data_IF_464891149577
#
_entry.id   IF_464891149577
#
_cell.length_a   1.000
_cell.length_b   1.000
_cell.length_c   1.000
_cell.angle_alpha   90.00
_cell.angle_beta   90.00
_cell.angle_gamma   90.00
#
_symmetry.space_group_name_H-M   'P 1'
#
loop_
_entity.id
_entity.type
_entity.pdbx_description
1 polymer ?
#
# COMPACT_ATOMS: atom_id res chain seq x y z
N UNK A 1 23.19 -1.94 -21.61
CA UNK A 1 22.80 -0.75 -22.06
C UNK A 1 22.60 0.07 -20.66
N UNK A 2 23.40 1.33 -20.03
CA UNK A 2 22.82 1.59 -19.12
C UNK A 2 21.87 2.85 -19.47
N UNK A 3 20.79 3.48 -19.65
CA UNK A 3 19.95 4.26 -19.53
C UNK A 3 19.98 5.05 -18.91
N UNK A 4 20.95 5.97 -19.27
CA UNK A 4 21.08 7.39 -18.57
C UNK A 4 19.63 7.92 -18.15
N UNK A 5 19.52 8.46 -17.08
CA UNK A 5 18.37 9.04 -16.46
C UNK A 5 18.42 10.67 -17.47
N UNK A 6 17.38 10.57 -18.38
CA UNK A 6 16.55 11.86 -18.12
C UNK A 6 15.46 11.46 -17.53
N UNK A 7 15.52 12.57 -16.39
CA UNK A 7 15.10 12.69 -15.27
C UNK A 7 13.00 12.77 -15.08
N UNK A 8 12.73 11.76 -14.32
CA UNK A 8 11.39 11.49 -13.99
C UNK A 8 10.59 13.08 -13.75
N UNK A 9 11.11 14.50 -13.70
CA UNK A 9 10.80 15.59 -13.23
C UNK A 9 10.61 16.49 -14.01
N UNK A 10 10.47 15.84 -15.99
CA UNK A 10 9.84 16.92 -17.07
C UNK A 10 10.93 18.59 -16.72
N UNK A 11 11.55 18.43 -16.31
CA UNK A 11 12.42 19.84 -16.80
C UNK A 11 11.84 20.64 -15.10
N UNK A 12 10.91 19.72 -14.06
CA UNK A 12 10.61 21.00 -13.34
C UNK A 12 12.23 21.34 -12.34
N UNK A 13 11.96 21.91 -11.63
CA UNK A 13 13.12 22.77 -10.63
C UNK A 13 12.67 22.20 -9.42
N UNK A 14 13.89 22.94 -8.62
CA UNK A 14 13.87 22.07 -7.46
C UNK A 14 12.53 22.40 -6.08
N UNK A 15 12.40 23.38 -6.80
CA UNK A 15 10.65 23.51 -5.54
C UNK A 15 9.47 22.85 -6.62
N UNK A 16 9.38 22.41 -7.67
CA UNK A 16 8.48 21.51 -8.38
C UNK A 16 7.86 22.25 -9.21
N UNK A 17 8.24 23.02 -9.94
CA UNK A 17 8.28 24.37 -10.53
C UNK A 17 8.64 24.61 -11.92
N UNK A 18 7.50 24.78 -13.26
CA UNK A 18 8.06 24.66 -14.41
C UNK A 18 8.38 26.01 -14.88
N UNK A 19 8.91 26.76 -15.45
CA UNK A 19 8.65 28.35 -16.14
C UNK A 19 8.72 28.28 -17.33
N UNK A 20 7.81 28.88 -17.97
CA UNK A 20 7.37 28.94 -19.05
C UNK A 20 8.10 30.19 -19.71
N UNK A 21 9.56 30.60 -20.11
CA UNK A 21 9.97 31.63 -20.34
C UNK A 21 10.03 32.39 -21.52
N UNK A 22 8.79 32.28 -22.01
CA UNK A 22 7.85 32.57 -23.36
C UNK A 22 6.45 33.65 -23.57
N UNK A 23 6.03 33.81 -21.90
CA UNK A 23 4.70 33.87 -21.35
C UNK A 23 5.30 34.48 -20.26
N UNK A 24 5.94 34.04 -19.30
CA UNK A 24 6.13 34.92 -18.08
C UNK A 24 5.16 34.23 -16.85
N UNK A 25 5.03 32.65 -17.22
CA UNK A 25 4.38 31.55 -16.41
C UNK A 25 5.02 30.86 -15.98
N UNK A 26 4.39 30.56 -14.36
CA UNK A 26 5.16 29.36 -14.20
C UNK A 26 3.98 28.44 -13.82
N UNK A 27 4.26 27.31 -13.82
CA UNK A 27 3.65 25.48 -13.64
C UNK A 27 3.85 25.17 -12.70
N UNK A 28 3.14 25.06 -11.22
CA UNK A 28 3.34 23.99 -10.16
C UNK A 28 2.69 22.91 -9.77
N UNK A 29 3.24 21.61 -9.98
CA UNK A 29 2.27 20.47 -9.61
C UNK A 29 1.81 20.47 -8.06
N UNK A 30 0.52 20.74 -8.11
CA UNK A 30 0.34 20.77 -6.56
C UNK A 30 -0.61 19.40 -5.83
N UNK A 31 -0.84 18.97 -6.97
CA UNK A 31 -1.01 16.82 -6.86
C UNK A 31 -1.21 16.27 -8.05
N UNK A 32 -1.51 14.95 -8.01
CA UNK A 32 -1.30 14.19 -8.99
C UNK A 32 -1.98 14.58 -10.16
N UNK A 33 -3.21 14.87 -10.20
CA UNK A 33 -4.39 15.21 -11.25
C UNK A 33 -4.13 16.55 -11.72
N UNK A 34 -3.65 17.85 -10.45
CA UNK A 34 -3.77 19.60 -10.59
C UNK A 34 -2.53 20.19 -10.86
N UNK A 35 -2.49 20.69 -11.63
CA UNK A 35 -1.15 22.10 -11.73
C UNK A 35 -2.18 23.09 -11.93
N UNK A 36 -1.41 24.09 -10.98
CA UNK A 36 -1.53 25.33 -10.95
C UNK A 36 -0.31 26.57 -11.86
N UNK A 37 -1.40 27.31 -12.56
CA UNK A 37 0.07 28.32 -13.24
C UNK A 37 -0.17 30.01 -12.50
N UNK A 38 0.21 30.14 -12.69
CA UNK A 38 0.37 31.61 -11.88
C UNK A 38 1.49 32.17 -12.70
N UNK A 39 0.97 33.67 -13.11
CA UNK A 39 1.68 34.75 -13.65
C UNK A 39 2.73 35.39 -12.77
N UNK A 40 3.85 35.55 -13.38
CA UNK A 40 5.74 35.74 -12.49
C UNK A 40 5.38 37.09 -11.97
N UNK A 41 4.59 37.90 -12.83
CA UNK A 41 4.76 39.35 -12.35
C UNK A 41 3.50 39.76 -11.27
N UNK A 42 2.48 39.51 -11.44
CA UNK A 42 1.92 39.99 -10.70
C UNK A 42 1.58 38.48 -9.35
N UNK A 43 1.34 37.61 -9.77
CA UNK A 43 1.24 36.16 -9.03
C UNK A 43 -0.06 35.62 -8.77
N UNK A 44 -1.25 36.47 -10.16
CA UNK A 44 -2.44 35.90 -10.30
C UNK A 44 -2.48 34.16 -10.48
N UNK A 45 -2.86 33.43 -10.26
CA UNK A 45 -3.65 32.11 -10.37
C UNK A 45 -3.97 32.26 -12.10
N UNK A 46 -3.69 31.58 -12.84
CA UNK A 46 -4.36 31.31 -14.39
C UNK A 46 -5.31 30.20 -14.59
N UNK A 47 -6.40 30.04 -15.09
CA UNK A 47 -6.64 28.61 -15.85
C UNK A 47 -6.34 28.08 -17.06
N UNK A 48 -5.44 29.14 -17.93
CA UNK A 48 -5.27 28.43 -18.85
C UNK A 48 -3.53 29.53 -18.70
N UNK A 49 -2.66 29.30 -20.46
CA UNK A 49 -1.49 29.65 -20.46
C UNK A 49 -2.30 31.02 -21.79
N UNK A 50 -1.53 32.21 -21.04
CA UNK A 50 -1.99 33.28 -21.64
C UNK A 50 -1.71 33.46 -23.24
N UNK A 51 -2.35 34.39 -24.47
CA UNK A 51 -2.12 34.23 -25.79
C UNK A 51 -0.70 34.09 -26.19
N UNK A 52 0.02 35.22 -25.43
CA UNK A 52 1.41 35.13 -25.41
C UNK A 52 2.27 33.86 -25.42
N UNK A 53 1.66 32.86 -25.20
CA UNK A 53 2.73 31.54 -24.88
C UNK A 53 2.46 31.07 -26.83
N UNK A 54 4.01 30.90 -26.61
CA UNK A 54 4.30 29.79 -28.03
C UNK A 54 3.66 28.34 -27.98
N UNK A 55 3.57 27.71 -29.16
CA UNK A 55 3.27 26.22 -29.93
C UNK A 55 3.96 25.31 -28.69
N UNK A 56 5.43 25.57 -28.54
CA UNK A 56 6.48 24.84 -27.14
C UNK A 56 6.00 24.69 -26.19
N UNK A 57 5.43 25.88 -25.83
CA UNK A 57 4.90 25.76 -24.22
C UNK A 57 3.39 25.10 -24.18
N UNK A 58 2.94 25.26 -24.92
CA UNK A 58 1.51 24.24 -24.54
C UNK A 58 2.15 23.18 -24.62
N UNK A 59 2.88 23.08 -26.08
CA UNK A 59 2.97 21.47 -26.05
C UNK A 59 3.83 20.58 -24.57
N UNK A 60 4.73 21.85 -24.16
CA UNK A 60 5.60 21.08 -22.62
C UNK A 60 4.27 20.94 -21.64
N UNK A 61 3.58 22.16 -21.72
CA UNK A 61 1.96 22.05 -20.67
C UNK A 61 1.00 20.95 -21.03
N UNK A 62 0.98 20.45 -22.04
CA UNK A 62 0.31 19.26 -22.04
C UNK A 62 0.75 17.85 -21.74
N UNK A 63 2.22 17.75 -21.86
CA UNK A 63 2.99 16.75 -21.44
C UNK A 63 2.85 16.84 -20.08
N UNK A 64 3.34 17.67 -19.49
CA UNK A 64 3.41 17.72 -18.15
C UNK A 64 1.77 17.21 -17.30
N UNK A 65 0.68 17.92 -17.51
CA UNK A 65 -0.40 17.54 -17.25
C UNK A 65 -0.68 16.12 -17.61
N UNK A 66 -0.32 15.46 -18.79
CA UNK A 66 -0.56 14.11 -19.33
C UNK A 66 0.50 12.94 -18.53
N UNK A 67 1.15 13.27 -18.32
CA UNK A 67 2.59 12.07 -17.90
C UNK A 67 2.29 12.07 -16.36
N UNK A 68 2.54 13.23 -15.38
CA UNK A 68 2.82 13.85 -14.25
C UNK A 68 1.63 12.12 -13.37
N UNK A 69 0.47 11.97 -13.94
CA UNK A 69 -0.34 11.19 -13.31
C UNK A 69 0.71 9.74 -13.61
N UNK A 70 1.07 9.46 -14.51
CA UNK A 70 1.47 8.41 -14.78
C UNK A 70 2.78 8.13 -14.13
N UNK A 71 3.45 8.77 -14.03
CA UNK A 71 4.68 8.94 -13.42
C UNK A 71 4.51 8.65 -11.69
N UNK A 72 3.45 9.25 -10.98
CA UNK A 72 3.45 8.97 -9.43
C UNK A 72 2.50 7.42 -9.65
N UNK A 73 1.88 7.08 -10.67
CA UNK A 73 1.19 5.79 -10.52
C UNK A 73 2.41 4.77 -10.33
N UNK A 74 3.36 4.70 -11.43
CA UNK A 74 4.72 4.12 -11.50
C UNK A 74 5.38 3.86 -10.52
N UNK A 75 5.54 5.17 -9.72
CA UNK A 75 6.06 5.43 -8.36
C UNK A 75 5.58 4.46 -7.21
N UNK A 76 3.93 4.57 -7.39
CA UNK A 76 3.41 4.21 -6.49
C UNK A 76 3.39 2.45 -6.47
N UNK A 77 3.52 2.18 -7.67
CA UNK A 77 3.75 0.87 -7.75
C UNK A 77 5.21 0.32 -6.82
N UNK A 78 6.33 1.09 -7.54
CA UNK A 78 7.62 0.78 -7.05
C UNK A 78 7.56 1.03 -5.24
N UNK A 79 6.77 1.89 -4.79
CA UNK A 79 6.54 1.59 -3.42
C UNK A 79 6.09 0.70 -2.90
N UNK A 80 4.64 0.20 -3.65
CA UNK A 80 4.25 -0.96 -3.23
C UNK A 80 5.09 -2.00 -3.26
N UNK A 81 5.97 -2.20 -4.16
CA UNK A 81 7.22 -3.44 -4.25
C UNK A 81 7.93 -3.22 -2.94
N UNK A 82 8.90 -1.75 -3.07
CA UNK A 82 9.93 -1.79 -2.05
C UNK A 82 9.30 -2.49 -0.33
N UNK A 83 7.82 -1.94 -0.33
CA UNK A 83 7.31 -2.05 0.94
C UNK A 83 6.86 -4.01 1.49
N UNK A 84 6.73 -4.56 0.20
CA UNK A 84 6.77 -6.34 0.29
C UNK A 84 7.84 -7.01 0.07
N UNK A 85 8.86 -5.92 -0.03
CA UNK A 85 10.25 -6.56 0.00
C UNK A 85 11.51 -6.06 1.09
N UNK A 86 10.99 -5.20 1.21
CA UNK A 86 11.35 -4.62 2.87
C UNK A 86 12.63 -3.74 1.97
N UNK A 87 13.30 -3.62 1.10
CA UNK A 87 14.42 -3.15 0.34
C UNK A 87 14.74 -1.59 0.83
N UNK A 88 15.06 -1.29 1.04
CA UNK A 88 15.83 -0.15 1.87
C UNK A 88 16.87 0.51 1.27
N UNK A 89 16.82 2.10 1.13
CA UNK A 89 17.25 3.55 0.35
C UNK A 89 18.37 3.74 1.83
N UNK A 90 19.03 3.85 1.38
CA UNK A 90 20.55 5.14 1.82
C UNK A 90 19.75 6.64 2.16
N UNK A 91 20.08 6.89 3.46
CA UNK A 91 19.74 8.40 4.00
C UNK A 91 19.63 9.49 2.85
N UNK A 92 21.14 9.27 2.18
CA UNK A 92 21.26 10.10 1.37
C UNK A 92 20.08 10.09 0.05
N UNK A 93 19.88 8.94 -0.35
CA UNK A 93 19.37 9.03 -1.74
C UNK A 93 17.64 8.51 -1.35
N UNK A 94 17.56 8.32 -0.54
CA UNK A 94 15.81 9.21 0.28
C UNK A 94 15.82 10.23 0.35
N UNK A 95 16.62 11.01 0.68
CA UNK A 95 16.62 12.63 0.95
C UNK A 95 16.66 13.08 -0.35
N UNK A 96 17.38 12.49 -1.52
CA UNK A 96 17.80 13.25 -2.99
C UNK A 96 16.20 13.16 -3.51
N UNK A 97 15.37 11.99 -3.35
CA UNK A 97 14.27 11.76 -3.58
C UNK A 97 13.07 12.48 -3.24
N UNK A 98 13.13 12.86 -2.37
CA UNK A 98 11.65 13.09 -0.75
C UNK A 98 11.85 14.58 -0.39
N UNK A 99 13.11 14.84 -0.20
CA UNK A 99 12.71 16.28 0.37
C UNK A 99 14.01 17.40 -0.20
N UNK A 100 15.12 16.67 -0.76
CA UNK A 100 15.90 17.96 -1.05
C UNK A 100 15.53 18.80 -2.65
N UNK A 101 14.27 17.84 -3.42
CA UNK A 101 13.60 18.02 -4.20
C UNK A 101 11.89 18.19 -4.38
N UNK A 102 11.00 19.08 -4.43
CA UNK A 102 9.86 19.03 -4.52
C UNK A 102 9.07 18.19 -5.71
N UNK A 103 9.91 17.21 -5.96
CA UNK A 103 10.13 16.11 -7.13
C UNK A 103 8.65 15.92 -7.55
N UNK A 104 7.90 15.47 -8.22
CA UNK A 104 6.87 14.47 -8.96
C UNK A 104 6.40 13.23 -7.82
N UNK A 105 8.00 13.07 -7.45
CA UNK A 105 8.10 11.32 -6.59
C UNK A 105 7.70 12.24 -5.20
N UNK A 106 7.66 13.30 -4.80
CA UNK A 106 7.54 13.51 -3.29
C UNK A 106 6.11 13.21 -3.52
N UNK A 107 4.79 13.23 -3.85
CA UNK A 107 3.27 13.08 -4.22
C UNK A 107 3.50 11.80 -4.46
N UNK A 108 3.97 11.12 -4.63
CA UNK A 108 4.19 9.45 -4.55
C UNK A 108 3.98 9.30 -3.31
N UNK A 109 4.89 10.02 -2.60
CA UNK A 109 5.28 9.31 -1.16
C UNK A 109 4.78 9.81 -0.25
N UNK A 110 4.36 10.84 -0.52
CA UNK A 110 3.49 11.88 0.50
C UNK A 110 2.40 10.77 1.57
N UNK A 111 2.61 10.90 2.51
CA UNK A 111 1.82 9.87 3.49
C UNK A 111 2.31 8.44 3.73
N UNK A 112 2.96 7.97 2.88
CA UNK A 112 4.19 6.91 3.65
C UNK A 112 4.65 6.90 4.53
N UNK A 113 4.58 6.23 5.49
CA UNK A 113 5.19 5.92 6.98
C UNK A 113 6.37 5.24 6.15
N UNK A 114 7.46 5.88 6.88
CA UNK A 114 9.25 5.14 6.80
C UNK A 114 9.39 4.80 8.35
N UNK A 115 10.34 3.86 7.99
CA UNK A 115 11.21 3.70 9.08
C UNK A 115 12.95 3.74 8.81
N UNK A 116 13.23 4.15 10.10
CA UNK A 116 15.01 4.00 9.84
C UNK A 116 15.10 3.78 11.47
N UNK A 117 15.69 3.29 11.45
CA UNK A 117 16.23 2.49 12.81
C UNK A 117 15.26 2.10 14.05
N UNK A 118 15.20 2.63 15.25
CA UNK A 118 13.21 2.39 15.40
C UNK A 118 12.47 3.54 15.34
N UNK A 119 13.19 4.52 14.92
CA UNK A 119 11.94 5.76 14.41
C UNK A 119 11.20 5.23 13.32
N UNK A 120 9.80 6.03 13.26
CA UNK A 120 8.84 5.46 12.01
C UNK A 120 8.30 7.03 12.06
N UNK A 121 8.29 7.75 10.58
CA UNK A 121 8.07 8.99 10.11
C UNK A 121 7.07 9.34 9.06
N UNK A 122 6.88 10.47 8.85
CA UNK A 122 6.05 10.41 7.17
C UNK A 122 6.52 11.86 6.51
N UNK A 123 6.67 12.45 5.34
CA UNK A 123 6.95 13.62 4.72
C UNK A 123 5.68 14.63 4.85
N UNK A 124 5.96 15.75 5.48
CA UNK A 124 5.49 16.55 5.21
C UNK A 124 5.98 17.43 5.05
N UNK A 125 5.21 18.71 4.32
CA UNK A 125 4.83 20.01 3.54
C UNK A 125 6.59 20.65 3.94
N UNK A 126 7.02 20.77 5.03
CA UNK A 126 7.68 21.73 5.93
C UNK A 126 8.87 20.50 6.53
N UNK A 127 9.03 19.62 6.35
CA UNK A 127 9.93 18.65 6.69
C UNK A 127 9.47 16.92 6.86
N UNK A 128 9.79 16.51 8.11
CA UNK A 128 9.60 15.07 8.50
C UNK A 128 8.40 15.12 9.96
N UNK A 129 7.67 14.31 10.03
CA UNK A 129 6.53 14.12 10.99
C UNK A 129 6.65 13.02 11.93
N UNK A 130 6.84 12.42 13.13
CA UNK A 130 6.54 11.31 13.76
C UNK A 130 4.82 10.65 13.78
N UNK A 131 4.58 9.83 14.51
CA UNK A 131 3.87 9.39 14.60
C UNK A 131 2.80 9.94 15.63
N UNK A 132 3.24 10.81 16.29
CA UNK A 132 2.83 11.90 17.19
C UNK A 132 2.63 13.62 16.46
N UNK A 133 3.22 13.53 15.32
CA UNK A 133 3.88 15.05 14.84
C UNK A 133 4.19 15.52 14.83
N UNK A 134 5.47 15.69 16.04
CA UNK A 134 6.41 16.04 15.95
C UNK A 134 7.79 15.83 14.91
N UNK A 135 8.34 16.76 15.34
CA UNK A 135 9.46 17.06 13.95
C UNK A 135 10.25 15.68 14.12
N UNK A 136 10.65 15.09 13.06
CA UNK A 136 11.20 14.13 12.86
C UNK A 136 12.93 14.45 12.20
N UNK A 137 13.75 13.64 12.64
CA UNK A 137 15.21 13.78 12.26
C UNK A 137 15.93 12.99 11.54
N UNK A 138 16.07 12.95 10.64
CA UNK A 138 16.87 12.12 9.84
C UNK A 138 18.37 11.53 10.41
N UNK A 139 18.87 10.11 10.46
CA UNK A 139 19.65 9.89 10.40
C UNK A 139 20.97 9.66 9.39
N UNK A 140 21.86 8.95 9.76
CA UNK A 140 22.57 7.92 9.01
C UNK A 140 21.84 6.81 8.45
N UNK A 141 20.89 6.10 9.28
CA UNK A 141 21.10 4.95 9.02
C UNK A 141 20.06 4.82 7.47
N UNK A 142 19.71 3.55 6.72
CA UNK A 142 18.85 3.16 6.18
C UNK A 142 17.66 3.59 6.15
N UNK A 143 16.95 3.97 5.38
CA UNK A 143 15.32 4.21 4.75
C UNK A 143 14.78 3.01 4.13
N UNK A 144 13.50 2.71 5.02
CA UNK A 144 13.01 1.47 4.59
C UNK A 144 11.37 1.91 4.56
N UNK A 145 10.21 1.38 3.95
CA UNK A 145 9.01 1.66 4.17
C UNK A 145 8.57 0.98 5.93
N UNK A 146 7.80 1.41 6.67
CA UNK A 146 7.35 0.57 7.73
C UNK A 146 6.55 -0.68 7.37
N UNK A 147 6.57 -1.82 8.01
CA UNK A 147 5.92 -2.53 7.99
C UNK A 147 5.11 -2.84 9.03
N UNK A 148 3.59 -3.31 9.28
CA UNK A 148 2.99 -3.66 10.78
C UNK A 148 4.25 -4.42 11.17
N UNK A 149 4.12 -5.60 10.62
CA UNK A 149 4.97 -7.05 11.30
C UNK A 149 5.95 -6.48 11.94
N UNK A 150 6.70 -5.62 11.83
CA UNK A 150 8.36 -5.44 12.46
C UNK A 150 7.82 -4.18 13.43
N UNK A 151 6.69 -3.59 14.02
CA UNK A 151 5.93 -2.42 14.38
C UNK A 151 5.46 -2.76 16.10
N UNK A 152 5.97 -2.55 17.08
CA UNK A 152 5.16 -3.18 18.13
C UNK A 152 3.60 -2.46 18.21
N UNK A 153 2.70 -3.05 18.95
CA UNK A 153 1.51 -2.32 18.86
C UNK A 153 1.02 -1.24 18.91
N UNK A 154 1.58 -0.32 20.16
CA UNK A 154 1.48 0.92 20.77
C UNK A 154 2.29 1.91 19.68
N UNK A 155 2.67 1.13 18.68
CA UNK A 155 3.67 2.31 17.45
C UNK A 155 2.53 1.74 15.70
N UNK A 156 1.92 0.83 15.72
CA UNK A 156 1.13 0.83 15.11
C UNK A 156 -0.61 1.51 15.71
N UNK A 157 -0.96 1.61 16.16
CA UNK A 157 -2.03 1.93 16.87
C UNK A 157 -2.39 3.77 16.97
N UNK A 158 -0.87 4.32 17.38
CA UNK A 158 -0.14 5.74 17.16
C UNK A 158 -0.62 6.25 15.96
N UNK A 159 -0.06 5.45 14.75
CA UNK A 159 0.00 6.22 13.32
C UNK A 159 -1.47 5.89 12.88
N UNK A 160 -2.39 5.16 13.20
CA UNK A 160 -3.84 4.20 13.36
C UNK A 160 -4.86 5.56 13.63
N UNK A 161 -4.08 6.02 14.90
CA UNK A 161 -4.90 7.17 14.67
C UNK A 161 -4.26 8.42 15.04
N UNK A 162 -3.24 8.84 14.21
CA UNK A 162 -2.79 10.16 13.58
C UNK A 162 -3.47 10.02 12.44
N UNK A 163 -3.37 8.63 11.54
CA UNK A 163 -3.80 8.88 10.44
C UNK A 163 -5.49 9.53 9.88
N UNK A 164 -5.80 8.71 11.20
CA UNK A 164 -7.82 8.81 11.34
C UNK A 164 -8.02 10.35 11.86
N UNK A 165 -7.03 11.11 12.86
CA UNK A 165 -7.37 12.40 13.08
C UNK A 165 -7.18 13.14 12.32
N UNK A 166 -6.30 12.97 11.23
CA UNK A 166 -5.83 14.15 10.13
C UNK A 166 -6.37 14.10 8.78
N UNK A 167 -7.29 12.67 8.96
CA UNK A 167 -7.73 12.06 7.52
C UNK A 167 -7.08 12.16 6.71
N UNK A 168 -5.89 11.36 6.54
CA UNK A 168 -5.06 10.76 5.68
C UNK A 168 -4.97 9.68 5.03
N UNK A 169 -5.57 9.40 3.70
CA UNK A 169 -5.14 8.50 3.17
C UNK A 169 -3.63 8.11 2.85
N UNK A 170 -3.67 7.04 2.96
CA UNK A 170 -2.18 6.57 2.51
C UNK A 170 -2.26 5.94 0.64
N UNK A 171 -0.93 6.45 0.13
CA UNK A 171 -0.71 6.33 -1.77
C UNK A 171 -0.51 4.30 -2.00
N UNK A 172 -0.33 3.81 -0.76
CA UNK A 172 -0.45 2.40 -0.75
C UNK A 172 -1.02 1.77 -0.15
N UNK A 173 -1.70 0.37 0.15
CA UNK A 173 -1.94 -0.19 1.80
C UNK A 173 -0.94 -0.80 2.14
N UNK A 174 -0.85 0.14 3.26
CA UNK A 174 0.51 -0.42 4.42
C UNK A 174 0.21 -0.39 5.78
N UNK A 175 -0.80 0.10 6.57
CA UNK A 175 -1.58 -0.08 7.51
C UNK A 175 -2.60 -1.21 7.60
N UNK A 176 -3.02 -1.07 6.90
CA UNK A 176 -4.35 -2.47 6.75
C UNK A 176 -3.99 -3.50 5.90
N UNK A 177 -2.35 -3.80 5.62
CA UNK A 177 -1.89 -4.98 5.21
C UNK A 177 -2.04 -5.82 6.76
N UNK A 178 -2.71 -7.07 6.32
CA UNK A 178 -3.05 -8.24 7.27
C UNK A 178 -1.79 -8.45 7.67
N UNK A 179 -1.35 -8.68 9.56
CA UNK A 179 -0.32 -9.32 9.64
C UNK A 179 -0.55 -11.02 9.85
N UNK A 180 0.03 -11.96 9.41
CA UNK A 180 -0.09 -13.35 9.50
C UNK A 180 1.30 -13.99 10.27
N UNK A 181 0.73 -14.71 11.43
CA UNK A 181 1.95 -15.53 12.44
C UNK A 181 2.09 -16.50 11.14
N UNK A 182 3.12 -16.01 10.47
CA UNK A 182 3.86 -17.19 9.72
C UNK A 182 4.42 -18.34 10.61
N UNK A 183 4.39 -18.39 11.58
CA UNK A 183 5.01 -20.14 12.91
C UNK A 183 3.75 -20.55 12.81
N UNK A 184 2.38 -19.59 12.72
CA UNK A 184 1.65 -20.94 13.16
C UNK A 184 0.75 -21.02 11.92
N UNK A 185 1.08 -20.89 10.22
CA UNK A 185 0.06 -21.54 9.61
C UNK A 185 0.66 -23.31 9.21
N UNK A 186 -0.16 -23.68 9.37
CA UNK A 186 -0.50 -25.07 9.06
C UNK A 186 -0.55 -25.78 7.28
N UNK A 187 0.46 -26.79 6.94
CA UNK A 187 1.14 -26.84 5.72
C UNK A 187 -0.17 -26.99 4.80
N UNK A 188 -1.61 -27.68 5.14
CA UNK A 188 -2.64 -27.84 4.02
C UNK A 188 -3.56 -26.65 4.25
N UNK A 189 -3.25 -25.41 5.25
CA UNK A 189 -4.00 -24.30 5.23
C UNK A 189 -4.78 -23.56 4.30
N UNK A 190 -4.58 -24.02 2.97
CA UNK A 190 -5.11 -23.82 1.79
C UNK A 190 -5.82 -25.29 1.03
N UNK A 191 -5.48 -26.12 1.30
CA UNK A 191 -5.89 -27.51 0.56
C UNK A 191 -7.58 -27.63 0.38
N UNK A 192 -7.76 -27.80 -0.75
CA UNK A 192 -8.71 -28.26 -0.91
C UNK A 192 -9.65 -26.85 -1.77
N UNK A 193 -8.93 -25.71 -1.77
CA UNK A 193 -9.25 -24.55 -2.06
C UNK A 193 -8.84 -24.03 -3.54
N UNK A 194 -9.47 -23.62 -4.49
CA UNK A 194 -9.66 -23.54 -5.92
C UNK A 194 -9.58 -21.88 -6.12
N UNK A 195 -8.43 -21.20 -6.61
CA UNK A 195 -7.93 -20.16 -6.53
C UNK A 195 -8.24 -20.02 -8.01
N UNK A 196 -8.38 -19.20 -8.75
CA UNK A 196 -8.87 -18.29 -9.62
C UNK A 196 -7.61 -17.79 -10.64
N UNK A 197 -6.96 -18.04 -11.33
CA UNK A 197 -5.64 -17.71 -11.65
C UNK A 197 -5.76 -15.75 -12.03
N UNK A 198 -7.12 -15.08 -12.10
CA UNK A 198 -7.17 -13.79 -12.53
C UNK A 198 -7.26 -13.66 -11.14
N UNK A 199 -7.45 -13.77 -9.91
CA UNK A 199 -7.38 -13.57 -8.26
C UNK A 199 -5.98 -13.52 -7.67
N UNK A 200 -5.45 -14.79 -8.52
CA UNK A 200 -3.97 -14.74 -7.71
C UNK A 200 -3.11 -13.54 -9.07
N UNK A 201 -3.66 -13.23 -9.72
CA UNK A 201 -2.29 -11.75 -10.55
C UNK A 201 -2.58 -10.64 -9.22
N UNK A 202 -3.69 -10.85 -8.19
CA UNK A 202 -3.21 -9.75 -7.00
C UNK A 202 -1.96 -10.08 -6.08
N UNK A 203 -1.44 -10.91 -6.06
CA UNK A 203 0.21 -11.35 -6.12
C UNK A 203 0.94 -10.38 -6.74
N UNK A 204 0.59 -9.67 -7.88
CA UNK A 204 1.42 -9.68 -8.58
C UNK A 204 2.89 -9.60 -9.35
N UNK A 205 4.07 -8.91 -9.23
CA UNK A 205 5.08 -9.22 -9.81
C UNK A 205 5.85 -10.21 -8.54
N UNK A 206 5.06 -10.55 -7.55
CA UNK A 206 5.15 -11.55 -6.52
C UNK A 206 4.85 -13.31 -6.70
N UNK A 207 4.17 -13.15 -7.90
CA UNK A 207 3.33 -14.87 -8.34
C UNK A 207 4.58 -15.25 -9.59
N UNK A 208 5.53 -16.05 -8.53
CA UNK A 208 6.46 -16.26 -9.44
C UNK A 208 5.58 -17.55 -10.87
N UNK A 209 6.33 -16.53 -11.80
CA UNK A 209 5.78 -18.13 -13.02
C UNK A 209 6.71 -18.80 -13.35
N UNK A 210 6.06 -20.17 -12.69
CA UNK A 210 6.45 -21.36 -13.04
C UNK A 210 6.07 -22.31 -13.70
N UNK A 211 6.39 -23.33 -14.78
CA UNK A 211 5.73 -24.51 -15.22
C UNK A 211 5.59 -25.86 -14.29
N UNK A 212 6.40 -26.18 -13.14
CA UNK A 212 6.39 -26.89 -12.61
C UNK A 212 6.47 -27.23 -11.12
N UNK A 213 5.95 -27.01 -9.81
CA UNK A 213 5.89 -27.88 -8.69
C UNK A 213 6.27 -26.62 -7.38
N UNK A 214 6.45 -25.72 -7.20
CA UNK A 214 6.77 -24.87 -6.44
C UNK A 214 6.62 -23.07 -7.10
N UNK A 215 5.74 -22.71 -6.13
CA UNK A 215 5.84 -21.16 -6.20
C UNK A 215 6.74 -20.53 -5.18
N UNK A 216 8.42 -20.44 -5.58
CA UNK A 216 9.29 -20.18 -4.80
C UNK A 216 9.04 -18.66 -4.86
N UNK A 217 8.72 -17.47 -3.91
CA UNK A 217 8.64 -16.59 -3.81
C UNK A 217 9.97 -16.51 -2.74
N UNK A 218 10.79 -16.19 -3.41
CA UNK A 218 12.05 -15.36 -2.80
C UNK A 218 12.72 -16.42 -1.81
N UNK A 219 12.55 -17.42 -2.21
CA UNK A 219 13.16 -18.87 -0.88
C UNK A 219 12.28 -18.74 0.48
N UNK A 220 11.68 -17.69 0.80
CA UNK A 220 10.89 -17.33 2.13
C UNK A 220 9.52 -18.42 2.53
N UNK A 221 9.12 -18.69 1.12
CA UNK A 221 7.57 -19.59 1.38
C UNK A 221 8.11 -20.59 0.13
N UNK A 222 7.41 -21.91 0.23
CA UNK A 222 7.32 -22.98 -0.16
C UNK A 222 5.76 -23.20 -1.15
N UNK A 223 5.45 -23.36 -1.82
CA UNK A 223 4.00 -23.25 -2.17
C UNK A 223 3.90 -24.64 -3.07
N UNK A 224 2.75 -25.69 -2.61
CA UNK A 224 2.81 -26.80 -3.54
C UNK A 224 1.58 -26.93 -4.27
N UNK A 225 1.68 -26.48 -5.76
CA UNK A 225 0.25 -26.91 -6.75
C UNK A 225 0.19 -28.40 -6.93
N UNK A 226 -1.21 -28.39 -6.94
CA UNK A 226 -1.92 -29.81 -7.61
C UNK A 226 -1.62 -29.38 -8.89
N UNK A 227 -0.74 -30.83 -9.58
CA UNK A 227 -1.36 -30.89 -11.21
C UNK A 227 -2.53 -31.20 -11.68
N UNK A 228 -3.23 -30.39 -11.69
CA UNK A 228 -4.61 -30.23 -12.54
C UNK A 228 -4.19 -29.60 -14.09
N UNK A 229 -4.00 -30.86 -14.80
CA UNK A 229 -4.14 -30.59 -16.64
C UNK A 229 -6.08 -30.40 -16.78
N UNK A 230 -5.98 -28.90 -16.69
CA UNK A 230 -7.25 -28.41 -17.47
C UNK A 230 -7.20 -29.26 -18.86
N UNK A 231 -7.39 -30.48 -19.40
CA UNK A 231 -8.18 -30.76 -20.61
C UNK A 231 -9.29 -30.53 -20.60
N UNK A 232 -10.06 -29.78 -20.61
CA UNK A 232 -11.46 -29.56 -21.17
C UNK A 232 -11.81 -28.10 -21.16
N UNK A 233 -12.07 -27.06 -22.46
CA UNK A 233 -12.96 -26.48 -22.47
C UNK A 233 -13.73 -25.33 -21.42
N UNK A 234 -13.36 -24.63 -21.04
CA UNK A 234 -14.02 -23.65 -19.59
C UNK A 234 -12.62 -22.88 -19.60
N UNK A 235 -13.40 -21.24 -19.77
CA UNK A 235 -11.60 -20.12 -19.72
C UNK A 235 -11.36 -20.17 -18.26
N UNK A 236 -11.59 -20.89 -17.70
CA UNK A 236 -11.24 -20.49 -15.90
C UNK A 236 -10.01 -21.46 -15.98
N UNK A 237 -8.78 -20.97 -16.17
CA UNK A 237 -7.61 -21.63 -15.62
C UNK A 237 -7.44 -21.48 -14.04
N UNK A 238 -8.13 -22.44 -13.29
CA UNK A 238 -7.94 -22.85 -11.91
C UNK A 238 -6.64 -23.30 -11.11
N UNK A 239 -6.11 -22.61 -10.24
CA UNK A 239 -4.97 -23.07 -9.25
C UNK A 239 -5.44 -23.59 -8.27
N UNK A 240 -4.64 -24.64 -7.79
CA UNK A 240 -4.92 -25.38 -6.13
C UNK A 240 -3.69 -25.54 -6.10
N UNK A 241 -3.43 -24.74 -4.09
CA UNK A 241 -2.65 -25.19 -3.16
C UNK A 241 -2.93 -26.27 -2.75
N UNK A 242 -1.72 -27.36 -2.73
CA UNK A 242 -2.05 -28.49 -1.81
C UNK A 242 -0.91 -28.31 -0.47
N UNK A 243 -0.33 -27.36 -0.62
CA UNK A 243 1.04 -27.21 0.53
C UNK A 243 1.57 -26.00 0.45
N UNK A 244 1.19 -25.55 1.91
CA UNK A 244 2.25 -23.90 2.07
C UNK A 244 3.16 -24.02 3.36
N UNK A 245 4.29 -23.58 3.06
CA UNK A 245 5.26 -23.76 4.63
C UNK A 245 6.12 -22.69 3.95
N UNK A 246 5.91 -21.34 5.10
CA UNK A 246 7.07 -20.57 5.76
C UNK A 246 8.29 -21.14 5.32
N UNK A 247 9.31 -20.53 5.01
CA UNK A 247 10.66 -20.68 5.35
C UNK A 247 11.57 -19.93 6.28
N UNK A 248 10.70 -18.27 5.54
CA UNK A 248 11.52 -17.73 6.67
C UNK A 248 10.70 -16.44 6.86
N UNK A 249 10.63 -16.04 8.15
CA UNK A 249 9.60 -14.39 8.42
C UNK A 249 10.20 -13.49 7.56
N UNK A 250 9.49 -13.26 6.27
CA UNK A 250 9.57 -11.76 5.77
C UNK A 250 8.05 -11.33 5.46
N UNK A 251 8.49 -9.94 4.85
CA UNK A 251 7.31 -9.02 5.07
C UNK A 251 6.98 -9.87 3.29
N UNK A 252 7.23 -10.49 2.69
CA UNK A 252 7.17 -11.05 1.32
C UNK A 252 6.22 -12.04 1.44
N UNK A 253 6.31 -13.03 2.49
CA UNK A 253 5.99 -14.30 2.74
C UNK A 253 4.64 -13.64 3.53
N UNK A 254 4.45 -12.64 4.19
CA UNK A 254 3.27 -12.28 4.65
C UNK A 254 2.78 -11.97 3.78
N UNK A 255 2.90 -10.78 2.58
CA UNK A 255 1.77 -10.39 2.06
C UNK A 255 1.33 -11.41 0.90
N UNK A 256 1.68 -12.53 0.44
CA UNK A 256 1.72 -13.79 0.42
C UNK A 256 0.68 -14.40 0.91
N UNK A 257 0.46 -14.64 2.34
CA UNK A 257 -0.15 -15.24 3.16
C UNK A 257 -1.08 -14.91 3.00
N UNK A 258 -0.95 -12.95 3.54
CA UNK A 258 -2.17 -12.53 3.75
C UNK A 258 -3.32 -12.38 2.61
N UNK A 259 -2.57 -11.62 1.40
CA UNK A 259 -3.59 -12.61 0.20
C UNK A 259 -3.98 -13.79 -0.02
N UNK A 260 -3.89 -14.58 0.07
CA UNK A 260 -4.41 -16.01 -0.03
C UNK A 260 -5.46 -16.04 0.87
N UNK A 261 -4.96 -15.90 2.08
CA UNK A 261 -5.95 -15.79 3.38
C UNK A 261 -7.13 -15.29 3.21
N UNK A 262 -7.21 -14.05 2.46
CA UNK A 262 -8.38 -12.90 2.03
C UNK A 262 -9.11 -13.74 0.60
N UNK A 263 -8.20 -14.50 -0.07
CA UNK A 263 -9.30 -14.92 -1.23
C UNK A 263 -9.31 -16.40 -0.56
N UNK A 264 -9.04 -16.97 0.09
CA UNK A 264 -9.74 -18.04 1.29
C UNK A 264 -10.82 -18.28 1.93
N UNK A 265 -11.63 -16.82 1.85
CA UNK A 265 -12.40 -16.50 2.92
C UNK A 265 -13.84 -17.38 2.75
N UNK A 266 -13.99 -17.23 2.04
CA UNK A 266 -15.36 -17.41 1.37
C UNK A 266 -15.37 -19.06 1.51
N UNK A 267 -14.41 -19.81 0.93
CA UNK A 267 -14.24 -21.10 1.12
C UNK A 267 -14.52 -21.61 2.45
N UNK A 268 -13.43 -20.47 3.46
CA UNK A 268 -13.32 -20.90 5.14
C UNK A 268 -14.40 -20.57 5.79
N UNK A 269 -15.17 -20.01 5.18
CA UNK A 269 -16.50 -19.54 6.01
C UNK A 269 -17.75 -21.08 5.91
N UNK A 270 -17.62 -21.47 4.34
CA UNK A 270 -18.23 -22.08 4.19
C UNK A 270 -17.93 -23.58 4.65
N UNK A 271 -16.47 -24.01 4.99
CA UNK A 271 -16.11 -24.95 5.65
C UNK A 271 -16.11 -24.89 7.22
N UNK A 272 -16.30 -23.53 7.59
CA UNK A 272 -16.57 -23.57 9.17
C UNK A 272 -15.12 -23.54 9.98
N UNK A 273 -13.78 -23.23 9.28
CA UNK A 273 -12.59 -23.18 8.95
C UNK A 273 -12.12 -21.86 10.00
N UNK A 274 -12.48 -21.20 10.70
CA UNK A 274 -11.45 -20.22 11.61
C UNK A 274 -9.91 -20.45 11.57
N UNK A 275 -9.26 -20.59 10.82
CA UNK A 275 -7.51 -20.76 10.83
C UNK A 275 -7.21 -19.09 10.34
N UNK A 276 -8.16 -18.62 9.59
CA UNK A 276 -7.70 -17.48 8.96
C UNK A 276 -7.94 -15.98 9.62
N UNK A 277 -9.10 -16.56 10.35
CA UNK A 277 -9.65 -15.03 11.04
C UNK A 277 -8.76 -14.34 11.95
N UNK A 278 -7.85 -14.33 12.53
CA UNK A 278 -6.62 -13.88 13.45
C UNK A 278 -6.05 -12.65 12.05
N UNK A 279 -5.90 -13.11 11.09
CA UNK A 279 -5.07 -12.55 10.14
C UNK A 279 -5.96 -11.63 9.75
N UNK A 280 -7.21 -11.68 9.62
CA UNK A 280 -8.14 -10.92 8.73
C UNK A 280 -9.02 -9.99 9.49
N UNK A 281 -9.01 -10.41 10.55
CA UNK A 281 -10.07 -9.85 11.72
C UNK A 281 -9.91 -8.14 11.55
N UNK A 282 -8.44 -7.36 11.49
CA UNK A 282 -8.14 -6.03 11.41
C UNK A 282 -8.59 -5.36 10.15
N UNK A 283 -8.69 -6.19 9.39
CA UNK A 283 -9.47 -5.26 8.30
C UNK A 283 -11.19 -5.52 7.88
N UNK A 284 -11.54 -6.16 8.90
CA UNK A 284 -13.24 -6.20 8.58
C UNK A 284 -13.54 -4.83 9.23
N UNK A 285 -14.25 -4.57 8.31
CA UNK A 285 -14.96 -3.08 8.76
C UNK A 285 -16.99 -3.37 9.06
N UNK A 286 -17.48 -2.32 9.89
CA UNK A 286 -18.43 -2.65 10.67
C UNK A 286 -19.42 -3.11 9.13
N UNK A 287 -19.56 -2.64 8.79
CA UNK A 287 -20.30 -3.27 7.41
C UNK A 287 -19.89 -4.12 6.87
N UNK A 288 -18.59 -4.70 6.73
CA UNK A 288 -18.17 -6.32 6.39
C UNK A 288 -18.81 -7.14 7.01
N UNK A 289 -18.42 -7.00 8.38
CA UNK A 289 -18.76 -7.63 9.81
C UNK A 289 -20.04 -8.43 9.70
N UNK A 290 -21.46 -7.52 9.13
CA UNK A 290 -23.01 -8.30 9.42
C UNK A 290 -22.65 -8.30 7.75
N UNK A 291 -22.36 -8.27 6.74
CA UNK A 291 -22.43 -9.33 5.25
C UNK A 291 -21.73 -11.03 6.09
N UNK A 292 -20.54 -10.70 6.59
CA UNK A 292 -19.67 -12.15 7.03
C UNK A 292 -20.81 -12.70 7.95
N UNK A 293 -21.21 -12.35 8.84
CA UNK A 293 -22.34 -12.69 9.42
C UNK A 293 -23.73 -13.84 9.07
N UNK A 294 -24.16 -12.77 8.23
CA UNK A 294 -25.13 -13.16 6.91
C UNK A 294 -24.61 -14.49 6.61
N UNK A 295 -23.61 -14.26 6.06
CA UNK A 295 -22.79 -15.27 5.13
C UNK A 295 -22.52 -17.30 5.80
N UNK A 296 -22.34 -16.32 7.35
CA UNK A 296 -21.37 -17.41 7.99
C UNK A 296 -22.93 -18.40 8.51
N UNK A 297 -24.05 -17.39 8.89
CA UNK A 297 -25.48 -18.23 9.59
C UNK A 297 -26.07 -19.07 8.02
N UNK A 298 -26.00 -18.53 7.03
CA UNK A 298 -26.81 -19.25 6.02
C UNK A 298 -25.89 -20.55 5.56
N UNK A 299 -24.25 -20.55 5.62
CA UNK A 299 -23.87 -21.32 5.63
C UNK A 299 -23.26 -22.75 7.16
N UNK A 300 -24.41 -22.06 7.81
CA UNK A 300 -24.12 -22.83 9.41
C UNK A 300 -22.96 -23.23 10.24
N UNK A 301 -21.88 -21.86 9.43
CA UNK A 301 -20.55 -22.06 10.29
C UNK A 301 -20.88 -21.68 11.49
N UNK A 302 -20.70 -22.02 12.75
CA UNK A 302 -20.91 -22.00 13.60
C UNK A 302 -19.62 -21.24 14.33
N UNK A 303 -18.61 -21.74 14.06
CA UNK A 303 -17.22 -21.25 14.62
C UNK A 303 -17.14 -19.66 14.12
N UNK A 304 -17.18 -19.47 12.49
CA UNK A 304 -17.49 -18.28 12.25
C UNK A 304 -18.46 -17.02 12.61
N UNK A 305 -19.38 -17.64 12.80
CA UNK A 305 -20.46 -16.86 13.49
C UNK A 305 -20.02 -16.56 14.82
N UNK A 306 -19.66 -17.21 15.44
CA UNK A 306 -19.15 -16.78 16.86
C UNK A 306 -17.87 -15.42 16.79
N UNK A 307 -16.84 -16.42 15.81
CA UNK A 307 -15.57 -15.29 15.89
C UNK A 307 -16.22 -14.07 15.46
N UNK A 308 -17.56 -13.71 14.75
CA UNK A 308 -17.80 -12.60 14.18
C UNK A 308 -18.67 -11.50 15.09
N UNK A 309 -19.30 -12.45 15.43
CA UNK A 309 -20.37 -12.17 16.78
C UNK A 309 -19.42 -10.98 17.90
N UNK A 310 -18.20 -11.80 18.31
CA UNK A 310 -17.44 -11.40 19.10
C UNK A 310 -16.74 -10.06 18.87
N UNK A 311 -15.79 -9.87 17.53
CA UNK A 311 -15.41 -9.24 17.11
C UNK A 311 -16.46 -7.77 16.86
N UNK A 312 -17.88 -7.86 16.50
CA UNK A 312 -18.68 -7.24 15.87
C UNK A 312 -19.12 -6.44 17.54
N UNK A 313 -19.03 -7.48 18.49
CA UNK A 313 -19.06 -6.58 20.27
C UNK A 313 -17.88 -5.92 20.70
N UNK A 314 -16.28 -6.11 20.12
CA UNK A 314 -15.56 -5.75 20.68
C UNK A 314 -15.57 -4.27 19.74
N UNK A 315 -15.99 -4.10 18.50
CA UNK A 315 -16.04 -2.82 17.78
C UNK A 315 -17.09 -1.70 18.39
N UNK A 316 -18.18 -2.26 19.27
CA UNK A 316 -18.98 -1.58 20.26
C UNK A 316 -18.35 -0.77 21.41
N UNK A 317 -17.30 -1.05 21.48
CA UNK A 317 -16.76 -0.94 23.35
C UNK A 317 -15.91 0.79 23.14
N UNK A 318 -15.62 0.75 21.78
CA UNK A 318 -14.43 1.92 21.80
C UNK A 318 -14.85 3.21 21.73
N UNK A 319 -16.66 3.44 21.69
CA UNK A 319 -16.85 4.58 21.30
C UNK A 319 -17.28 5.14 22.97
N UNK A 320 -17.49 4.28 23.77
CA UNK A 320 -17.54 4.80 25.08
C UNK A 320 -16.64 4.73 26.26
N UNK A 321 -15.20 4.15 25.77
CA UNK A 321 -14.33 4.47 27.07
C UNK A 321 -13.43 5.95 26.89
N UNK A 322 -13.82 6.70 26.28
CA UNK A 322 -13.40 7.86 25.46
C UNK A 322 -13.91 9.23 26.63
N UNK A 323 -15.05 8.82 26.94
CA UNK A 323 -16.21 10.11 27.63
C UNK A 323 -16.57 9.74 28.91
N UNK A 324 -15.27 8.68 29.51
CA UNK A 324 -15.35 8.99 31.02
C UNK A 324 -15.26 10.20 31.91
N UNK A 325 -16.23 11.18 31.87
CA UNK A 325 -16.60 12.37 32.67
C UNK A 325 -15.15 12.16 33.73
N UNK A 326 -14.05 12.71 34.17
CA UNK A 326 -13.84 13.41 35.44
C UNK A 326 -14.58 14.77 36.12
N UNK A 327 -15.21 14.27 36.34
CA UNK A 327 -16.02 15.61 37.40
C UNK A 327 -15.35 15.68 38.27
N UNK A 328 -14.08 16.71 38.86
CA UNK A 328 -14.09 17.36 39.78
C UNK A 328 -13.02 18.79 39.62
#
# INVERSE_FOLDING_TARGET
>A
MRRNGKTADFGLDKEGCFHFGSCGVTARVESPSSIMLTEDISGDTLSELPESAGAEDIEQLYRLRNNTPGVISAHRKRLAELFATGKTLSAARWRGLYLDKRSVLRFAARNVIWAQGDGTFITAENGLLDRFGNCYALTGEPVKIAYPIEMTPDTIGAWEAYLCWNAIVQPIEQMSEPTVDQSGVSEDRYCGINFHNEELEMLGAHAVAGNTRSLIADESLYLKRDKYYNMVYTDQYITRISSVRPLKQTRLCNHILAVLDLLSLEYKIRTDDVSIFGTIRQNITREKVDELIAAASENGARKWLAALLDLKNSMGVDYYSGLSLDED
#
